data_IF_509257741692
#
_entry.id   IF_509257741692
#
_cell.length_a   1.000
_cell.length_b   1.000
_cell.length_c   1.000
_cell.angle_alpha   90.00
_cell.angle_beta   90.00
_cell.angle_gamma   90.00
#
_symmetry.space_group_name_H-M   'P 1'
#
loop_
_entity.id
_entity.type
_entity.pdbx_description
1 polymer ?
2 non-polymer ?
3 water ?
#
# COMPACT_ATOMS: atom_id res chain seq x y z
N UNK A 1 17.41 4.63 12.33
CA UNK A 1 16.77 3.41 11.68
C UNK A 1 16.98 2.06 12.40
N UNK A 2 17.60 1.08 11.70
CA UNK A 2 17.44 -0.35 12.11
C UNK A 2 18.53 -1.29 11.63
N UNK A 3 18.54 -2.51 12.17
CA UNK A 3 19.56 -3.49 11.79
C UNK A 3 19.32 -4.02 10.39
N UNK A 4 20.40 -4.10 9.62
CA UNK A 4 20.38 -4.73 8.33
C UNK A 4 21.43 -5.87 8.27
N UNK A 5 20.92 -7.10 8.07
CA UNK A 5 21.74 -8.28 8.04
C UNK A 5 21.87 -8.76 6.59
N UNK A 6 23.13 -8.95 6.15
CA UNK A 6 23.41 -9.39 4.76
C UNK A 6 23.91 -10.83 4.86
N UNK A 7 23.24 -11.73 4.15
CA UNK A 7 23.56 -13.17 4.20
C UNK A 7 24.15 -13.52 2.83
N UNK A 8 25.33 -14.14 2.80
CA UNK A 8 26.02 -14.54 1.59
C UNK A 8 26.40 -16.04 1.68
N UNK A 9 25.86 -16.87 0.77
CA UNK A 9 26.14 -18.31 0.74
C UNK A 9 27.23 -18.69 -0.26
N UNK A 10 28.28 -19.39 0.21
CA UNK A 10 29.42 -19.79 -0.61
C UNK A 10 29.64 -21.30 -0.39
N UNK A 11 28.96 -22.12 -1.19
CA UNK A 11 28.90 -23.53 -0.96
C UNK A 11 28.30 -23.85 0.38
N UNK A 12 29.09 -24.39 1.27
CA UNK A 12 28.54 -24.72 2.60
C UNK A 12 28.88 -23.63 3.64
N UNK A 13 29.49 -22.55 3.18
CA UNK A 13 29.91 -21.48 4.05
C UNK A 13 28.91 -20.35 4.00
N UNK A 14 28.22 -20.08 5.13
CA UNK A 14 27.30 -18.95 5.23
C UNK A 14 27.95 -17.74 5.88
N UNK A 15 28.14 -16.68 5.12
CA UNK A 15 28.70 -15.41 5.59
C UNK A 15 27.59 -14.46 6.04
N UNK A 16 27.78 -13.88 7.22
CA UNK A 16 26.78 -13.03 7.87
C UNK A 16 27.43 -11.72 8.21
N UNK A 17 26.77 -10.64 7.84
CA UNK A 17 27.24 -9.32 8.09
C UNK A 17 26.15 -8.54 8.86
N UNK A 18 26.56 -7.71 9.80
CA UNK A 18 25.60 -6.84 10.46
C UNK A 18 26.00 -5.38 10.24
N UNK A 19 25.01 -4.53 10.05
CA UNK A 19 25.20 -3.08 10.03
C UNK A 19 23.92 -2.44 10.58
N UNK A 20 24.05 -1.22 11.06
CA UNK A 20 22.90 -0.45 11.48
C UNK A 20 22.66 0.44 10.29
N UNK A 21 21.55 0.23 9.61
CA UNK A 21 21.25 1.07 8.49
C UNK A 21 20.51 2.35 8.92
N UNK A 22 21.01 3.48 8.40
CA UNK A 22 20.61 4.88 8.74
C UNK A 22 20.93 5.35 10.19
N UNK A 33 27.03 0.68 16.54
CA UNK A 33 27.78 0.15 15.38
C UNK A 33 27.66 -1.38 15.30
N UNK A 34 27.91 -2.05 16.45
CA UNK A 34 27.89 -3.51 16.57
C UNK A 34 27.12 -4.00 17.79
N UNK A 35 26.43 -5.15 17.66
CA UNK A 35 25.81 -5.80 18.80
C UNK A 35 25.80 -7.28 18.61
N UNK A 36 25.31 -7.99 19.61
CA UNK A 36 25.33 -9.42 19.52
C UNK A 36 24.00 -9.85 18.90
N UNK A 37 24.02 -10.11 17.58
CA UNK A 37 22.79 -10.35 16.81
C UNK A 37 22.36 -11.79 16.92
N UNK A 38 21.24 -12.01 17.56
CA UNK A 38 20.75 -13.39 17.62
C UNK A 38 20.01 -13.81 16.34
N UNK A 39 20.64 -14.64 15.52
CA UNK A 39 20.10 -15.05 14.24
C UNK A 39 19.54 -16.44 14.32
N UNK A 40 18.44 -16.70 13.61
CA UNK A 40 17.92 -18.05 13.43
C UNK A 40 17.79 -18.34 11.92
N UNK A 41 17.79 -19.58 11.53
CA UNK A 41 17.66 -19.89 10.10
C UNK A 41 17.26 -21.32 9.90
N UNK A 42 16.57 -21.53 8.80
CA UNK A 42 16.26 -22.84 8.30
C UNK A 42 16.75 -22.89 6.88
N UNK A 43 16.73 -24.05 6.25
CA UNK A 43 17.28 -24.13 4.92
C UNK A 43 16.51 -25.20 4.18
N UNK A 44 16.81 -25.37 2.90
CA UNK A 44 16.10 -26.34 2.09
C UNK A 44 16.38 -27.79 2.50
N UNK A 45 17.45 -28.02 3.26
CA UNK A 45 17.79 -29.34 3.86
C UNK A 45 17.32 -29.50 5.30
N UNK A 46 17.24 -28.40 6.03
CA UNK A 46 17.05 -28.37 7.48
C UNK A 46 15.78 -29.03 7.89
N UNK A 47 15.70 -29.43 9.16
CA UNK A 47 14.37 -29.55 9.81
C UNK A 47 14.09 -28.23 10.58
N UNK A 48 14.79 -28.19 11.70
CA UNK A 48 14.48 -27.31 12.76
C UNK A 48 15.21 -26.06 12.49
N UNK A 49 15.01 -25.14 13.42
CA UNK A 49 15.54 -23.85 13.38
C UNK A 49 16.92 -23.92 14.05
N UNK A 50 17.92 -23.38 13.37
CA UNK A 50 19.28 -23.31 13.91
C UNK A 50 19.48 -21.84 14.36
N UNK A 51 20.43 -21.63 15.27
CA UNK A 51 20.64 -20.39 15.95
C UNK A 51 22.08 -20.04 15.73
N UNK A 52 22.39 -18.76 15.70
CA UNK A 52 23.78 -18.36 15.63
C UNK A 52 23.85 -16.99 16.20
N UNK A 53 24.77 -16.80 17.14
CA UNK A 53 24.91 -15.48 17.75
C UNK A 53 26.04 -14.73 17.04
N UNK A 54 25.66 -13.67 16.30
CA UNK A 54 26.63 -12.92 15.53
C UNK A 54 27.20 -11.85 16.43
N UNK A 55 28.46 -12.00 16.84
CA UNK A 55 29.07 -11.07 17.79
C UNK A 55 29.99 -10.05 17.13
N UNK A 56 30.30 -10.26 15.87
CA UNK A 56 31.27 -9.45 15.18
C UNK A 56 30.64 -8.89 13.92
N UNK A 57 31.37 -7.97 13.29
CA UNK A 57 30.94 -7.35 12.07
C UNK A 57 30.49 -8.39 11.04
N UNK A 58 31.33 -9.39 10.81
CA UNK A 58 31.05 -10.45 9.86
C UNK A 58 31.50 -11.72 10.53
N UNK A 59 30.95 -12.86 10.11
CA UNK A 59 31.41 -14.15 10.60
C UNK A 59 30.86 -15.17 9.61
N UNK A 60 31.28 -16.44 9.75
CA UNK A 60 30.85 -17.53 8.83
C UNK A 60 30.41 -18.74 9.62
N UNK A 61 29.28 -19.34 9.29
CA UNK A 61 29.06 -20.67 9.87
C UNK A 61 29.13 -21.75 8.75
N UNK A 62 29.23 -23.01 9.13
CA UNK A 62 29.39 -24.08 8.16
C UNK A 62 28.23 -25.03 8.21
N UNK A 63 27.63 -25.24 7.03
CA UNK A 63 26.50 -26.11 6.92
C UNK A 63 26.99 -27.50 6.64
N UNK A 64 26.20 -28.50 7.05
CA UNK A 64 26.68 -29.84 6.80
C UNK A 64 26.71 -30.17 5.28
N UNK A 65 25.87 -29.49 4.49
CA UNK A 65 25.70 -29.86 3.09
C UNK A 65 25.32 -28.55 2.37
N UNK A 66 25.60 -28.50 1.05
CA UNK A 66 25.20 -27.37 0.27
C UNK A 66 23.69 -27.40 0.21
N UNK A 67 23.09 -26.24 -0.03
CA UNK A 67 21.69 -26.09 0.23
C UNK A 67 21.16 -25.28 -0.98
N UNK A 68 19.86 -25.35 -1.26
CA UNK A 68 19.26 -24.56 -2.34
C UNK A 68 18.75 -23.15 -1.99
N UNK A 69 18.50 -22.92 -0.70
CA UNK A 69 18.03 -21.66 -0.17
C UNK A 69 18.16 -21.67 1.33
N UNK A 70 18.42 -20.50 1.89
CA UNK A 70 18.49 -20.33 3.31
C UNK A 70 17.56 -19.17 3.70
N UNK A 71 16.98 -19.19 4.90
CA UNK A 71 16.07 -18.13 5.32
C UNK A 71 16.40 -17.75 6.76
N UNK A 72 16.87 -16.52 6.98
CA UNK A 72 17.21 -16.06 8.32
C UNK A 72 16.10 -15.22 8.91
N UNK A 73 16.03 -15.28 10.24
CA UNK A 73 15.37 -14.27 11.09
C UNK A 73 16.36 -13.76 12.14
N UNK A 74 16.01 -12.62 12.76
CA UNK A 74 16.68 -12.06 13.92
C UNK A 74 15.72 -12.18 15.15
N UNK A 75 16.19 -12.75 16.24
CA UNK A 75 15.33 -12.91 17.46
C UNK A 75 15.24 -11.59 18.23
N UNK A 76 14.42 -10.65 17.76
CA UNK A 76 14.35 -9.30 18.33
C UNK A 76 12.94 -8.78 18.07
N UNK A 77 12.49 -7.83 18.87
CA UNK A 77 11.23 -7.13 18.63
C UNK A 77 11.52 -6.01 17.63
N UNK A 78 10.50 -5.50 16.98
CA UNK A 78 10.79 -4.39 16.10
C UNK A 78 11.32 -4.72 14.70
N UNK A 79 11.59 -3.65 13.97
CA UNK A 79 11.84 -3.78 12.55
C UNK A 79 13.33 -4.13 12.31
N UNK A 80 13.60 -4.99 11.31
CA UNK A 80 14.92 -5.11 10.75
C UNK A 80 14.75 -5.73 9.32
N UNK A 81 15.85 -5.78 8.56
CA UNK A 81 15.91 -6.33 7.21
C UNK A 81 17.01 -7.38 7.08
N UNK A 82 16.64 -8.45 6.40
CA UNK A 82 17.63 -9.43 5.98
C UNK A 82 17.74 -9.34 4.48
N UNK A 83 18.97 -9.07 4.04
CA UNK A 83 19.30 -8.97 2.63
C UNK A 83 20.13 -10.17 2.26
N UNK A 84 19.74 -10.83 1.17
CA UNK A 84 20.42 -12.04 0.67
C UNK A 84 21.20 -11.83 -0.65
N UNK A 85 21.23 -10.62 -1.18
CA UNK A 85 21.95 -10.36 -2.42
C UNK A 85 21.28 -11.02 -3.66
N UNK A 86 21.74 -10.64 -4.84
CA UNK A 86 21.16 -11.17 -6.08
C UNK A 86 20.95 -12.71 -6.06
N UNK A 87 21.98 -13.46 -5.66
CA UNK A 87 21.90 -14.91 -5.79
C UNK A 87 20.86 -15.50 -4.85
N UNK A 88 20.92 -15.05 -3.58
CA UNK A 88 19.98 -15.45 -2.55
C UNK A 88 18.55 -14.97 -2.74
N UNK A 89 18.35 -13.78 -3.34
CA UNK A 89 16.99 -13.30 -3.63
C UNK A 89 16.31 -14.15 -4.73
N UNK A 90 17.06 -14.53 -5.80
CA UNK A 90 16.59 -15.55 -6.79
C UNK A 90 16.26 -16.88 -6.16
N UNK A 91 17.12 -17.40 -5.27
CA UNK A 91 16.82 -18.71 -4.64
C UNK A 91 15.51 -18.66 -3.88
N UNK A 92 15.28 -17.55 -3.17
CA UNK A 92 14.07 -17.42 -2.37
C UNK A 92 12.87 -17.19 -3.28
N UNK A 93 13.11 -16.57 -4.43
CA UNK A 93 12.05 -16.29 -5.38
C UNK A 93 11.57 -17.61 -5.94
N UNK A 94 12.52 -18.44 -6.37
CA UNK A 94 12.21 -19.79 -6.91
C UNK A 94 11.48 -20.58 -5.83
N UNK A 95 11.91 -20.49 -4.58
CA UNK A 95 11.21 -21.17 -3.51
C UNK A 95 9.76 -20.67 -3.39
N UNK A 96 9.57 -19.36 -3.41
CA UNK A 96 8.20 -18.87 -3.26
C UNK A 96 7.30 -19.25 -4.44
N UNK A 97 7.90 -19.33 -5.63
CA UNK A 97 7.19 -19.72 -6.81
C UNK A 97 7.01 -21.23 -6.87
N UNK A 98 7.80 -22.00 -6.15
CA UNK A 98 7.63 -23.47 -6.19
C UNK A 98 6.78 -24.04 -5.06
N UNK A 99 7.21 -23.83 -3.83
CA UNK A 99 6.45 -24.32 -2.67
C UNK A 99 6.43 -23.18 -1.63
N UNK A 100 5.58 -22.18 -1.82
CA UNK A 100 5.63 -21.02 -0.94
C UNK A 100 5.41 -21.36 0.56
N UNK A 101 4.69 -22.46 0.82
CA UNK A 101 4.29 -22.85 2.20
C UNK A 101 5.45 -23.42 2.99
N UNK A 102 6.59 -23.66 2.36
CA UNK A 102 7.81 -24.16 3.02
C UNK A 102 8.37 -23.19 4.06
N UNK A 103 7.93 -21.92 4.00
CA UNK A 103 8.18 -20.87 5.01
C UNK A 103 6.84 -20.38 5.51
N UNK A 104 6.80 -19.75 6.67
CA UNK A 104 5.54 -19.46 7.25
C UNK A 104 4.91 -18.25 6.59
N UNK A 105 3.64 -18.12 6.84
CA UNK A 105 2.89 -16.97 6.49
C UNK A 105 3.60 -15.62 6.88
N UNK A 106 4.06 -15.46 8.11
CA UNK A 106 4.81 -14.27 8.52
C UNK A 106 6.18 -14.15 7.84
N UNK A 107 6.81 -15.28 7.59
CA UNK A 107 8.07 -15.23 6.88
C UNK A 107 7.89 -14.65 5.46
N UNK A 108 6.76 -14.92 4.81
CA UNK A 108 6.58 -14.49 3.41
C UNK A 108 6.26 -13.03 3.38
N UNK A 109 5.46 -12.55 4.33
CA UNK A 109 5.26 -11.11 4.49
C UNK A 109 6.62 -10.43 4.66
N UNK A 110 7.51 -10.96 5.49
CA UNK A 110 8.86 -10.36 5.66
C UNK A 110 9.66 -10.29 4.36
N UNK A 111 9.57 -11.36 3.59
CA UNK A 111 10.34 -11.40 2.34
C UNK A 111 9.87 -10.27 1.44
N UNK A 112 8.55 -10.07 1.33
CA UNK A 112 7.94 -9.07 0.52
C UNK A 112 8.34 -7.73 1.03
N UNK A 113 8.18 -7.53 2.33
CA UNK A 113 8.52 -6.22 2.85
C UNK A 113 9.99 -5.90 2.62
N UNK A 114 10.86 -6.84 2.98
CA UNK A 114 12.30 -6.58 2.92
C UNK A 114 12.75 -6.39 1.45
N UNK A 115 12.24 -7.19 0.52
CA UNK A 115 12.67 -6.98 -0.90
C UNK A 115 12.47 -5.53 -1.42
N UNK A 116 11.24 -5.04 -1.28
CA UNK A 116 10.85 -3.69 -1.65
C UNK A 116 11.52 -2.52 -0.88
N UNK A 117 11.73 -2.68 0.42
CA UNK A 117 12.50 -1.74 1.18
C UNK A 117 13.96 -1.80 0.72
N UNK A 118 14.41 -2.97 0.28
CA UNK A 118 15.78 -3.05 -0.23
C UNK A 118 15.87 -2.37 -1.61
N UNK A 119 14.77 -2.29 -2.35
CA UNK A 119 14.76 -1.37 -3.50
C UNK A 119 14.93 0.13 -3.15
N UNK A 120 14.16 0.66 -2.19
CA UNK A 120 14.30 2.09 -1.78
C UNK A 120 15.70 2.40 -1.32
N UNK A 121 16.37 1.37 -0.79
CA UNK A 121 17.69 1.49 -0.19
C UNK A 121 18.77 1.36 -1.27
N UNK A 122 18.43 0.72 -2.39
CA UNK A 122 19.33 0.57 -3.54
C UNK A 122 20.20 -0.67 -3.52
N UNK A 123 19.82 -1.69 -2.75
CA UNK A 123 20.60 -2.90 -2.69
C UNK A 123 19.94 -4.04 -3.49
N UNK A 124 18.69 -3.84 -3.89
CA UNK A 124 18.00 -4.81 -4.73
C UNK A 124 17.31 -4.04 -5.89
N UNK A 125 17.35 -4.56 -7.10
CA UNK A 125 16.64 -3.86 -8.21
C UNK A 125 15.11 -4.03 -8.08
N UNK A 126 14.36 -3.04 -8.56
CA UNK A 126 12.93 -3.13 -8.66
C UNK A 126 12.51 -4.32 -9.50
N UNK A 127 13.31 -4.72 -10.49
CA UNK A 127 12.95 -5.87 -11.32
C UNK A 127 12.87 -7.16 -10.47
N UNK A 128 13.86 -7.35 -9.60
CA UNK A 128 13.92 -8.57 -8.76
C UNK A 128 12.83 -8.60 -7.76
N UNK A 129 12.48 -7.43 -7.28
CA UNK A 129 11.41 -7.34 -6.32
C UNK A 129 10.10 -7.55 -7.01
N UNK A 130 9.93 -7.01 -8.19
CA UNK A 130 8.68 -7.31 -8.87
C UNK A 130 8.57 -8.81 -9.26
N UNK A 131 9.69 -9.42 -9.65
CA UNK A 131 9.75 -10.82 -9.96
C UNK A 131 9.39 -11.65 -8.72
N UNK A 132 9.83 -11.22 -7.56
CA UNK A 132 9.39 -11.86 -6.33
C UNK A 132 7.88 -11.71 -6.15
N UNK A 133 7.33 -10.52 -6.41
CA UNK A 133 5.90 -10.29 -6.20
C UNK A 133 5.01 -11.23 -7.02
N UNK A 134 5.51 -11.73 -8.16
CA UNK A 134 4.68 -12.62 -8.97
C UNK A 134 4.23 -13.93 -8.24
N UNK A 135 4.91 -14.33 -7.16
CA UNK A 135 4.57 -15.58 -6.46
C UNK A 135 3.15 -15.47 -5.84
N UNK A 136 2.72 -14.24 -5.63
CA UNK A 136 1.46 -13.90 -4.97
C UNK A 136 0.26 -14.46 -5.70
N UNK A 137 0.44 -14.78 -6.96
CA UNK A 137 -0.62 -15.42 -7.68
C UNK A 137 -1.06 -16.76 -7.04
N UNK A 138 -0.22 -17.38 -6.19
CA UNK A 138 -0.60 -18.57 -5.45
C UNK A 138 -0.87 -18.27 -4.01
N UNK A 139 -0.65 -17.03 -3.55
CA UNK A 139 -0.79 -16.74 -2.13
C UNK A 139 -2.26 -16.75 -1.66
N UNK A 140 -2.50 -17.25 -0.45
CA UNK A 140 -3.85 -17.24 0.12
C UNK A 140 -3.97 -16.59 1.49
N UNK A 141 -2.87 -16.29 2.19
CA UNK A 141 -2.96 -15.84 3.58
C UNK A 141 -2.97 -14.29 3.68
N UNK A 142 -3.72 -13.79 4.65
CA UNK A 142 -3.93 -12.38 4.67
C UNK A 142 -2.59 -11.56 4.72
N UNK A 143 -1.67 -11.96 5.61
CA UNK A 143 -0.47 -11.14 5.84
C UNK A 143 0.42 -10.89 4.65
N UNK A 144 0.92 -11.94 4.01
CA UNK A 144 1.69 -11.66 2.79
C UNK A 144 0.88 -10.86 1.79
N UNK A 145 -0.42 -11.11 1.68
CA UNK A 145 -1.28 -10.34 0.75
C UNK A 145 -1.30 -8.82 1.09
N UNK A 146 -1.67 -8.49 2.32
CA UNK A 146 -1.65 -7.13 2.81
C UNK A 146 -0.26 -6.51 2.83
N UNK A 147 0.79 -7.29 3.10
CA UNK A 147 2.15 -6.82 2.92
C UNK A 147 2.41 -6.49 1.44
N UNK A 148 1.95 -7.34 0.52
CA UNK A 148 1.98 -7.04 -0.93
C UNK A 148 1.32 -5.69 -1.24
N UNK A 149 0.10 -5.53 -0.77
CA UNK A 149 -0.60 -4.31 -1.00
C UNK A 149 0.13 -3.12 -0.42
N UNK A 150 0.73 -3.28 0.75
CA UNK A 150 1.42 -2.20 1.43
C UNK A 150 2.65 -1.73 0.64
N UNK A 151 3.31 -2.63 -0.09
CA UNK A 151 4.46 -2.21 -0.94
C UNK A 151 4.02 -1.62 -2.30
N UNK A 152 2.94 -2.14 -2.85
CA UNK A 152 2.68 -1.96 -4.29
C UNK A 152 1.78 -0.75 -4.52
N UNK A 153 0.76 -0.60 -3.68
CA UNK A 153 -0.13 0.52 -3.84
C UNK A 153 0.66 1.85 -3.88
N UNK A 154 1.50 2.12 -2.86
CA UNK A 154 2.18 3.43 -2.88
C UNK A 154 2.82 3.72 -4.21
N UNK A 155 3.16 2.67 -4.98
CA UNK A 155 3.84 2.94 -6.28
C UNK A 155 2.92 3.62 -7.28
N UNK A 156 1.68 3.14 -7.36
CA UNK A 156 0.74 3.81 -8.25
C UNK A 156 0.12 5.09 -7.63
N UNK A 157 0.18 5.27 -6.30
CA UNK A 157 -0.30 6.54 -5.80
C UNK A 157 0.57 7.70 -6.32
N UNK A 158 1.84 7.41 -6.53
CA UNK A 158 2.82 8.35 -7.01
C UNK A 158 2.51 8.64 -8.50
N UNK A 159 2.14 7.58 -9.22
CA UNK A 159 1.95 7.64 -10.69
C UNK A 159 0.68 8.38 -10.96
N UNK A 160 -0.31 8.23 -10.09
CA UNK A 160 -1.59 8.96 -10.23
C UNK A 160 -1.43 10.46 -10.21
N UNK A 161 -0.35 11.00 -9.61
CA UNK A 161 -0.22 12.46 -9.54
C UNK A 161 0.69 13.00 -10.61
N UNK A 162 1.08 12.12 -11.55
CA UNK A 162 1.85 12.53 -12.69
C UNK A 162 1.18 12.11 -13.99
N UNK A 163 1.94 12.29 -15.07
CA UNK A 163 1.51 12.07 -16.45
C UNK A 163 1.90 10.69 -16.90
N UNK A 164 1.24 9.68 -16.35
CA UNK A 164 1.77 8.34 -16.46
C UNK A 164 0.62 7.36 -16.55
N UNK A 165 -0.44 7.79 -17.20
CA UNK A 165 -1.63 6.97 -17.36
C UNK A 165 -1.40 5.58 -17.95
N UNK A 166 -0.45 5.45 -18.88
CA UNK A 166 -0.26 4.18 -19.53
C UNK A 166 0.37 3.18 -18.58
N UNK A 167 1.46 3.55 -17.91
CA UNK A 167 2.13 2.67 -16.91
C UNK A 167 1.27 2.44 -15.66
N UNK A 168 0.57 3.48 -15.20
CA UNK A 168 -0.32 3.31 -14.07
C UNK A 168 -1.36 2.22 -14.29
N UNK A 169 -1.93 2.19 -15.50
CA UNK A 169 -3.04 1.26 -15.77
C UNK A 169 -2.44 -0.13 -15.94
N UNK A 170 -1.26 -0.18 -16.51
CA UNK A 170 -0.59 -1.46 -16.62
C UNK A 170 -0.14 -1.91 -15.26
N UNK A 171 0.24 -0.97 -14.40
CA UNK A 171 0.58 -1.36 -13.04
C UNK A 171 -0.63 -1.96 -12.28
N UNK A 172 -1.72 -1.23 -12.29
CA UNK A 172 -2.99 -1.68 -11.70
C UNK A 172 -3.53 -3.02 -12.21
N UNK A 173 -3.38 -3.30 -13.51
CA UNK A 173 -3.84 -4.59 -14.08
C UNK A 173 -2.89 -5.69 -13.64
N UNK A 174 -1.61 -5.35 -13.50
CA UNK A 174 -0.66 -6.30 -12.91
C UNK A 174 -1.10 -6.68 -11.47
N UNK A 175 -1.34 -5.67 -10.65
CA UNK A 175 -1.84 -5.93 -9.32
C UNK A 175 -3.05 -6.84 -9.30
N UNK A 176 -4.06 -6.56 -10.14
CA UNK A 176 -5.30 -7.30 -10.12
C UNK A 176 -5.04 -8.75 -10.60
N UNK A 177 -4.06 -8.91 -11.49
CA UNK A 177 -3.72 -10.21 -12.01
C UNK A 177 -3.11 -11.05 -10.92
N UNK A 178 -2.27 -10.46 -10.07
CA UNK A 178 -1.72 -11.22 -8.95
C UNK A 178 -2.80 -11.80 -8.05
N UNK A 179 -3.90 -11.06 -7.86
CA UNK A 179 -4.86 -11.37 -6.79
C UNK A 179 -6.19 -11.90 -7.34
N UNK A 180 -6.30 -11.94 -8.67
CA UNK A 180 -7.55 -12.32 -9.32
C UNK A 180 -8.14 -13.67 -8.85
N UNK A 181 -7.35 -14.73 -8.84
CA UNK A 181 -7.88 -16.02 -8.34
C UNK A 181 -8.45 -15.95 -6.89
N UNK A 182 -7.72 -15.29 -5.99
CA UNK A 182 -8.14 -15.03 -4.61
C UNK A 182 -9.39 -14.13 -4.55
N UNK A 183 -9.47 -13.12 -5.38
CA UNK A 183 -10.69 -12.35 -5.52
C UNK A 183 -11.87 -13.18 -6.02
N UNK A 184 -11.69 -14.00 -7.06
CA UNK A 184 -12.77 -14.88 -7.54
C UNK A 184 -13.18 -15.91 -6.49
N UNK A 185 -12.31 -16.27 -5.55
CA UNK A 185 -12.74 -17.28 -4.58
C UNK A 185 -13.68 -16.75 -3.48
N UNK A 186 -13.64 -15.45 -3.22
CA UNK A 186 -14.39 -14.84 -2.08
C UNK A 186 -15.90 -14.98 -2.26
N UNK A 187 -16.56 -15.24 -1.13
CA UNK A 187 -18.00 -15.20 -1.05
C UNK A 187 -18.41 -13.76 -0.71
N UNK A 188 -19.62 -13.43 -1.14
CA UNK A 188 -20.19 -12.16 -0.83
C UNK A 188 -21.09 -12.33 0.38
N UNK A 189 -20.46 -12.66 1.51
CA UNK A 189 -21.12 -12.97 2.78
C UNK A 189 -20.29 -12.49 3.97
N UNK A 190 -20.81 -12.76 5.17
CA UNK A 190 -20.06 -12.44 6.36
C UNK A 190 -19.46 -13.65 7.05
N UNK A 191 -19.32 -14.78 6.39
CA UNK A 191 -18.76 -15.98 7.10
C UNK A 191 -17.25 -15.89 7.40
N UNK A 192 -16.77 -16.77 8.28
CA UNK A 192 -15.36 -16.95 8.49
C UNK A 192 -14.79 -16.27 9.73
N UNK A 193 -13.47 -16.47 9.92
CA UNK A 193 -12.75 -15.81 10.99
C UNK A 193 -12.64 -14.32 10.70
N UNK A 194 -12.16 -13.62 11.72
CA UNK A 194 -11.84 -12.19 11.65
C UNK A 194 -10.98 -11.87 10.40
N UNK A 195 -9.94 -12.66 10.17
CA UNK A 195 -9.03 -12.62 9.03
C UNK A 195 -9.70 -12.77 7.68
N UNK A 196 -10.51 -13.79 7.57
CA UNK A 196 -11.16 -14.11 6.34
C UNK A 196 -12.17 -13.05 5.97
N UNK A 197 -12.80 -12.46 6.96
CA UNK A 197 -13.79 -11.44 6.70
C UNK A 197 -13.06 -10.16 6.29
N UNK A 198 -11.95 -9.86 6.95
CA UNK A 198 -11.23 -8.71 6.55
C UNK A 198 -10.54 -8.83 5.16
N UNK A 199 -10.07 -10.05 4.85
CA UNK A 199 -9.44 -10.39 3.57
C UNK A 199 -10.49 -10.17 2.50
N UNK A 200 -11.64 -10.80 2.70
CA UNK A 200 -12.76 -10.65 1.82
C UNK A 200 -13.06 -9.20 1.56
N UNK A 201 -13.27 -8.46 2.64
CA UNK A 201 -13.82 -7.13 2.56
C UNK A 201 -12.90 -6.23 1.78
N UNK A 202 -11.60 -6.29 2.07
CA UNK A 202 -10.60 -5.42 1.44
C UNK A 202 -10.28 -5.85 -0.02
N UNK A 203 -10.43 -7.14 -0.31
CA UNK A 203 -10.22 -7.72 -1.62
C UNK A 203 -11.30 -7.33 -2.64
N UNK A 204 -12.55 -7.49 -2.23
CA UNK A 204 -13.67 -7.04 -3.02
C UNK A 204 -13.62 -5.53 -3.31
N UNK A 205 -13.24 -4.75 -2.29
CA UNK A 205 -13.14 -3.32 -2.48
C UNK A 205 -12.09 -3.00 -3.51
N UNK A 206 -10.91 -3.61 -3.34
CA UNK A 206 -9.77 -3.39 -4.19
C UNK A 206 -10.13 -3.75 -5.60
N UNK A 207 -10.81 -4.87 -5.79
CA UNK A 207 -11.31 -5.25 -7.12
C UNK A 207 -12.20 -4.18 -7.75
N UNK A 208 -13.09 -3.58 -6.96
CA UNK A 208 -13.94 -2.60 -7.52
C UNK A 208 -13.32 -1.21 -7.79
N UNK A 209 -12.49 -0.72 -6.91
CA UNK A 209 -11.65 0.43 -7.15
C UNK A 209 -10.88 0.31 -8.50
N UNK A 210 -10.48 -0.91 -8.89
CA UNK A 210 -9.65 -1.13 -10.12
C UNK A 210 -10.48 -1.62 -11.28
N UNK A 211 -11.77 -1.58 -11.06
CA UNK A 211 -12.71 -1.87 -12.11
C UNK A 211 -12.54 -3.28 -12.67
N UNK A 212 -12.48 -4.27 -11.80
CA UNK A 212 -12.50 -5.65 -12.23
C UNK A 212 -13.97 -6.00 -12.43
N UNK A 213 -14.37 -6.22 -13.68
CA UNK A 213 -15.81 -6.23 -14.00
C UNK A 213 -16.70 -7.23 -13.22
N UNK A 214 -16.24 -8.49 -12.99
CA UNK A 214 -17.19 -9.40 -12.28
C UNK A 214 -17.59 -8.91 -10.87
N UNK A 215 -16.64 -8.24 -10.20
CA UNK A 215 -16.85 -7.62 -8.89
C UNK A 215 -17.64 -6.29 -9.05
N UNK A 216 -17.33 -5.46 -10.04
CA UNK A 216 -18.04 -4.22 -10.18
C UNK A 216 -19.54 -4.48 -10.46
N UNK A 217 -19.84 -5.38 -11.38
CA UNK A 217 -21.24 -5.68 -11.77
C UNK A 217 -22.05 -6.36 -10.63
N UNK A 218 -21.42 -7.24 -9.88
CA UNK A 218 -22.05 -7.78 -8.69
C UNK A 218 -22.21 -6.70 -7.64
N UNK A 219 -21.21 -5.82 -7.51
CA UNK A 219 -21.39 -4.66 -6.64
C UNK A 219 -22.57 -3.78 -7.07
N UNK A 220 -22.73 -3.52 -8.37
CA UNK A 220 -23.76 -2.58 -8.88
C UNK A 220 -25.13 -3.17 -8.61
N UNK A 221 -25.25 -4.49 -8.74
CA UNK A 221 -26.50 -5.23 -8.47
C UNK A 221 -26.92 -5.17 -7.01
N UNK A 222 -26.02 -5.44 -6.08
CA UNK A 222 -26.29 -5.23 -4.66
C UNK A 222 -26.69 -3.77 -4.33
N UNK A 223 -26.01 -2.80 -4.94
CA UNK A 223 -26.31 -1.42 -4.65
C UNK A 223 -27.73 -1.08 -5.07
N UNK A 224 -28.07 -1.42 -6.31
CA UNK A 224 -29.38 -1.18 -6.88
C UNK A 224 -30.44 -1.80 -5.97
N UNK A 225 -30.26 -3.07 -5.60
CA UNK A 225 -31.22 -3.75 -4.72
C UNK A 225 -31.34 -3.03 -3.36
N UNK A 226 -30.21 -2.55 -2.84
CA UNK A 226 -30.22 -1.83 -1.56
C UNK A 226 -30.92 -0.51 -1.72
N UNK A 227 -30.66 0.16 -2.84
CA UNK A 227 -31.19 1.49 -3.01
C UNK A 227 -32.72 1.44 -3.29
N UNK A 228 -33.14 0.61 -4.22
CA UNK A 228 -34.57 0.38 -4.47
C UNK A 228 -35.32 0.05 -3.21
N UNK A 229 -34.65 -0.54 -2.20
CA UNK A 229 -35.36 -0.90 -0.95
C UNK A 229 -35.41 0.28 0.04
N UNK A 230 -34.94 1.46 -0.37
CA UNK A 230 -34.63 2.57 0.56
C UNK A 230 -33.64 2.22 1.65
N UNK A 231 -32.63 1.43 1.30
CA UNK A 231 -31.66 0.90 2.26
C UNK A 231 -32.25 0.05 3.38
N UNK A 232 -33.41 -0.58 3.10
CA UNK A 232 -34.12 -1.42 4.09
C UNK A 232 -33.59 -2.85 4.13
N UNK A 233 -33.13 -3.37 2.98
CA UNK A 233 -32.44 -4.67 2.90
C UNK A 233 -31.11 -4.55 3.64
N UNK A 234 -30.77 -5.55 4.46
CA UNK A 234 -29.42 -5.62 5.03
C UNK A 234 -28.40 -6.20 4.01
N UNK A 235 -27.29 -5.48 3.83
CA UNK A 235 -26.17 -6.00 3.04
C UNK A 235 -25.25 -6.68 4.00
N UNK A 236 -24.60 -7.78 3.55
CA UNK A 236 -23.52 -8.33 4.37
C UNK A 236 -22.54 -7.21 4.71
N UNK A 237 -22.00 -7.20 5.92
CA UNK A 237 -21.06 -6.12 6.30
C UNK A 237 -19.74 -6.22 5.50
N UNK A 238 -19.28 -7.41 5.19
CA UNK A 238 -17.92 -7.49 4.56
C UNK A 238 -17.90 -6.97 3.12
N UNK A 239 -19.10 -6.79 2.56
CA UNK A 239 -19.27 -6.49 1.15
C UNK A 239 -19.61 -4.94 0.93
N UNK A 240 -19.92 -4.27 2.03
CA UNK A 240 -20.59 -2.94 2.01
C UNK A 240 -19.72 -1.79 1.51
N UNK A 241 -18.47 -1.72 1.96
CA UNK A 241 -17.52 -0.77 1.36
C UNK A 241 -17.47 -0.93 -0.16
N UNK A 242 -17.38 -2.15 -0.65
CA UNK A 242 -17.28 -2.35 -2.08
C UNK A 242 -18.57 -1.87 -2.78
N UNK A 243 -19.71 -2.24 -2.20
CA UNK A 243 -21.04 -1.86 -2.75
C UNK A 243 -21.23 -0.35 -2.71
N UNK A 244 -21.04 0.25 -1.53
CA UNK A 244 -21.03 1.68 -1.41
C UNK A 244 -20.06 2.36 -2.40
N UNK A 245 -18.81 1.92 -2.46
CA UNK A 245 -17.84 2.55 -3.36
C UNK A 245 -18.29 2.53 -4.82
N UNK A 246 -18.81 1.41 -5.33
CA UNK A 246 -19.31 1.46 -6.72
C UNK A 246 -20.64 2.24 -6.82
N UNK A 247 -21.59 2.04 -5.90
CA UNK A 247 -22.78 2.91 -5.91
C UNK A 247 -22.53 4.42 -6.07
N UNK A 248 -21.50 4.92 -5.38
CA UNK A 248 -21.17 6.33 -5.36
C UNK A 248 -20.53 6.85 -6.62
N UNK A 249 -20.26 5.97 -7.58
CA UNK A 249 -19.75 6.40 -8.87
C UNK A 249 -20.75 7.20 -9.75
N UNK A 250 -22.05 7.01 -9.53
CA UNK A 250 -23.05 7.78 -10.28
C UNK A 250 -23.60 8.88 -9.39
N UNK A 251 -24.25 9.89 -9.98
CA UNK A 251 -24.85 10.98 -9.21
C UNK A 251 -26.06 10.55 -8.38
N UNK A 252 -26.92 9.74 -9.00
CA UNK A 252 -28.05 9.22 -8.28
C UNK A 252 -27.66 8.45 -7.01
N UNK A 253 -26.64 7.59 -7.14
CA UNK A 253 -26.20 6.74 -6.04
C UNK A 253 -25.46 7.51 -4.97
N UNK A 254 -24.64 8.46 -5.40
CA UNK A 254 -23.96 9.40 -4.50
C UNK A 254 -24.95 10.20 -3.67
N UNK A 255 -25.91 10.82 -4.34
CA UNK A 255 -26.97 11.53 -3.65
C UNK A 255 -27.76 10.61 -2.76
N UNK A 256 -28.14 9.43 -3.24
CA UNK A 256 -28.80 8.47 -2.32
C UNK A 256 -28.00 8.17 -1.08
N UNK A 257 -26.73 7.86 -1.28
CA UNK A 257 -25.80 7.52 -0.22
C UNK A 257 -25.65 8.74 0.72
N UNK A 258 -25.56 9.93 0.14
CA UNK A 258 -25.50 11.12 0.98
C UNK A 258 -26.76 11.30 1.88
N UNK A 259 -27.95 11.14 1.30
CA UNK A 259 -29.22 11.09 2.09
C UNK A 259 -29.18 10.16 3.32
N UNK A 260 -28.62 8.96 3.15
CA UNK A 260 -28.56 7.97 4.24
C UNK A 260 -27.54 8.33 5.32
N UNK A 261 -26.49 9.02 4.91
CA UNK A 261 -25.45 9.45 5.83
C UNK A 261 -26.06 10.40 6.84
N UNK A 262 -26.94 11.26 6.33
CA UNK A 262 -27.71 12.19 7.15
C UNK A 262 -28.62 11.56 8.22
N UNK A 263 -29.20 10.39 7.94
CA UNK A 263 -30.27 9.83 8.79
C UNK A 263 -29.78 8.65 9.63
N UNK A 264 -28.55 8.23 9.36
CA UNK A 264 -27.95 7.08 9.97
C UNK A 264 -27.56 7.30 11.43
N UNK A 265 -27.92 6.33 12.26
CA UNK A 265 -27.44 6.25 13.63
C UNK A 265 -26.47 5.05 13.80
N UNK A 266 -25.67 4.80 12.78
CA UNK A 266 -24.63 3.77 12.88
C UNK A 266 -23.34 4.33 12.30
N UNK A 267 -22.33 4.46 13.15
CA UNK A 267 -21.13 5.22 12.80
C UNK A 267 -20.18 4.46 11.90
N UNK A 268 -20.19 3.13 11.98
CA UNK A 268 -19.42 2.34 11.02
C UNK A 268 -20.08 2.44 9.62
N UNK A 269 -21.41 2.60 9.55
CA UNK A 269 -22.08 2.93 8.29
C UNK A 269 -21.63 4.32 7.79
N UNK A 270 -21.67 5.29 8.71
CA UNK A 270 -21.35 6.66 8.36
C UNK A 270 -19.92 6.76 7.86
N UNK A 271 -19.02 6.04 8.49
CA UNK A 271 -17.66 6.00 8.06
C UNK A 271 -17.50 5.29 6.69
N UNK A 272 -18.21 4.20 6.45
CA UNK A 272 -18.25 3.50 5.15
C UNK A 272 -18.72 4.38 4.02
N UNK A 273 -19.79 5.12 4.30
CA UNK A 273 -20.41 6.01 3.33
C UNK A 273 -19.45 7.16 3.10
N UNK A 274 -18.78 7.59 4.15
CA UNK A 274 -17.92 8.74 4.04
C UNK A 274 -16.84 8.39 3.00
N UNK A 275 -16.18 7.24 3.20
CA UNK A 275 -15.20 6.76 2.26
C UNK A 275 -15.74 6.73 0.80
N UNK A 276 -16.94 6.19 0.61
CA UNK A 276 -17.54 5.98 -0.72
C UNK A 276 -17.79 7.32 -1.39
N UNK A 277 -18.26 8.29 -0.63
CA UNK A 277 -18.52 9.62 -1.18
C UNK A 277 -17.24 10.29 -1.65
N UNK A 278 -16.15 10.04 -0.92
CA UNK A 278 -14.88 10.65 -1.29
C UNK A 278 -14.22 10.04 -2.51
N UNK A 279 -14.75 8.93 -3.01
CA UNK A 279 -14.11 8.21 -4.10
C UNK A 279 -14.73 8.52 -5.46
N UNK A 280 -15.78 9.34 -5.48
CA UNK A 280 -16.38 9.77 -6.74
C UNK A 280 -15.36 10.50 -7.65
N UNK A 281 -15.54 10.35 -8.96
CA UNK A 281 -14.77 11.16 -9.94
C UNK A 281 -15.36 12.56 -10.22
N UNK A 282 -16.50 12.88 -9.61
CA UNK A 282 -17.17 14.12 -9.89
C UNK A 282 -16.55 15.30 -9.07
N UNK A 283 -15.92 16.22 -9.75
CA UNK A 283 -15.20 17.29 -9.05
C UNK A 283 -16.08 18.24 -8.20
N UNK A 284 -17.31 18.49 -8.65
CA UNK A 284 -18.22 19.38 -7.89
C UNK A 284 -18.66 18.76 -6.54
N UNK A 285 -18.89 17.43 -6.54
CA UNK A 285 -19.18 16.68 -5.31
C UNK A 285 -18.02 16.70 -4.32
N UNK A 286 -16.81 16.58 -4.86
CA UNK A 286 -15.58 16.63 -4.01
C UNK A 286 -15.47 17.98 -3.38
N UNK A 287 -15.64 19.02 -4.18
CA UNK A 287 -15.60 20.39 -3.65
C UNK A 287 -16.68 20.60 -2.57
N UNK A 288 -17.86 20.05 -2.79
CA UNK A 288 -18.95 20.12 -1.84
C UNK A 288 -18.64 19.46 -0.49
N UNK A 289 -18.15 18.23 -0.55
CA UNK A 289 -17.70 17.54 0.66
C UNK A 289 -16.68 18.33 1.48
N UNK A 290 -15.78 19.01 0.79
CA UNK A 290 -14.75 19.82 1.46
C UNK A 290 -15.40 21.03 2.08
N UNK A 291 -16.16 21.76 1.25
CA UNK A 291 -16.90 22.97 1.70
C UNK A 291 -17.81 22.67 2.89
N UNK A 292 -18.55 21.56 2.85
CA UNK A 292 -19.55 21.29 3.87
C UNK A 292 -18.97 20.72 5.15
N UNK A 293 -17.92 19.94 5.02
CA UNK A 293 -17.29 19.44 6.19
C UNK A 293 -16.53 20.55 6.96
N UNK A 294 -16.00 21.49 6.21
CA UNK A 294 -15.23 22.61 6.73
C UNK A 294 -16.17 23.55 7.55
N UNK A 295 -17.32 23.83 6.93
CA UNK A 295 -18.44 24.52 7.55
C UNK A 295 -18.86 23.91 8.89
N UNK A 296 -19.17 22.60 8.89
CA UNK A 296 -19.41 21.88 10.13
C UNK A 296 -20.86 21.56 10.49
N UNK A 297 -21.79 21.74 9.56
CA UNK A 297 -23.18 21.43 9.92
C UNK A 297 -23.86 20.25 9.18
N UNK A 298 -23.56 20.10 7.90
CA UNK A 298 -24.00 18.93 7.12
C UNK A 298 -23.08 17.69 7.39
N UNK A 299 -21.80 17.98 7.64
CA UNK A 299 -20.80 16.99 8.07
C UNK A 299 -19.99 17.61 9.22
N UNK A 300 -19.73 16.87 10.30
CA UNK A 300 -18.92 17.37 11.41
C UNK A 300 -17.53 17.83 10.91
N UNK A 301 -17.06 18.97 11.39
CA UNK A 301 -15.70 19.42 11.13
C UNK A 301 -14.64 18.41 11.66
N UNK A 302 -15.00 17.66 12.70
CA UNK A 302 -14.16 16.58 13.23
C UNK A 302 -13.73 15.61 12.11
N UNK A 303 -14.62 15.44 11.12
CA UNK A 303 -14.41 14.55 9.97
C UNK A 303 -13.56 15.18 8.84
N UNK A 304 -13.49 16.52 8.84
CA UNK A 304 -12.76 17.27 7.81
C UNK A 304 -11.31 16.83 7.58
N UNK A 305 -10.51 16.63 8.64
CA UNK A 305 -9.12 16.17 8.27
C UNK A 305 -9.05 14.83 7.55
N UNK A 306 -9.94 13.92 7.91
CA UNK A 306 -10.13 12.65 7.26
C UNK A 306 -10.61 12.80 5.82
N UNK A 307 -11.63 13.61 5.61
CA UNK A 307 -12.17 13.79 4.26
C UNK A 307 -11.16 14.43 3.34
N UNK A 308 -10.46 15.48 3.82
CA UNK A 308 -9.48 16.21 3.03
C UNK A 308 -8.41 15.24 2.47
N UNK A 309 -7.93 14.43 3.42
CA UNK A 309 -6.98 13.37 3.17
C UNK A 309 -7.45 12.32 2.15
N UNK A 310 -8.72 11.95 2.19
CA UNK A 310 -9.26 10.92 1.30
C UNK A 310 -9.42 11.48 -0.11
N UNK A 311 -9.76 12.78 -0.17
CA UNK A 311 -9.88 13.51 -1.44
C UNK A 311 -8.51 13.82 -1.97
N UNK A 312 -7.59 14.19 -1.07
CA UNK A 312 -6.13 14.23 -1.38
C UNK A 312 -5.54 13.00 -2.10
N UNK A 313 -6.18 11.82 -1.89
CA UNK A 313 -5.79 10.54 -2.46
C UNK A 313 -6.64 10.05 -3.65
N UNK A 314 -7.78 10.71 -3.88
CA UNK A 314 -8.59 10.45 -5.02
C UNK A 314 -7.72 10.92 -6.20
N UNK A 315 -7.58 10.08 -7.25
CA UNK A 315 -6.73 10.44 -8.41
C UNK A 315 -7.15 11.75 -9.10
N UNK A 316 -8.42 12.11 -8.90
CA UNK A 316 -9.00 13.29 -9.50
C UNK A 316 -9.24 14.40 -8.46
N UNK A 317 -9.35 14.06 -7.19
CA UNK A 317 -9.51 15.13 -6.17
C UNK A 317 -8.21 15.66 -5.60
N UNK A 318 -7.07 15.09 -5.98
CA UNK A 318 -5.85 15.51 -5.29
C UNK A 318 -5.53 17.02 -5.50
N UNK A 319 -5.76 17.60 -6.70
CA UNK A 319 -5.50 19.11 -6.72
C UNK A 319 -6.49 19.99 -5.92
N UNK A 320 -7.73 19.52 -5.75
CA UNK A 320 -8.72 20.19 -4.88
C UNK A 320 -8.29 20.19 -3.44
N UNK A 321 -7.65 19.11 -2.97
CA UNK A 321 -7.32 19.01 -1.57
C UNK A 321 -6.15 19.92 -1.21
N UNK A 322 -5.12 19.96 -2.07
CA UNK A 322 -3.94 20.77 -1.79
C UNK A 322 -4.26 22.28 -1.99
N UNK A 323 -5.07 22.59 -2.98
CA UNK A 323 -5.62 23.93 -3.14
C UNK A 323 -6.40 24.39 -1.92
N UNK A 324 -7.39 23.58 -1.50
CA UNK A 324 -8.27 23.97 -0.39
C UNK A 324 -7.44 24.25 0.84
N UNK A 325 -6.42 23.42 1.09
CA UNK A 325 -5.58 23.54 2.29
C UNK A 325 -4.83 24.85 2.18
N UNK A 326 -4.26 25.14 1.01
CA UNK A 326 -3.54 26.41 0.80
C UNK A 326 -4.47 27.65 0.93
N UNK A 327 -5.65 27.61 0.35
CA UNK A 327 -6.54 28.79 0.38
C UNK A 327 -7.11 29.10 1.78
N UNK A 328 -7.39 28.05 2.54
CA UNK A 328 -8.10 28.17 3.80
C UNK A 328 -7.21 28.05 5.00
N UNK A 329 -5.90 27.99 4.78
CA UNK A 329 -4.96 27.75 5.87
C UNK A 329 -5.25 28.51 7.21
N UNK A 330 -5.59 29.80 7.16
CA UNK A 330 -5.68 30.59 8.42
C UNK A 330 -6.89 30.13 9.23
N UNK A 331 -7.99 29.84 8.52
CA UNK A 331 -9.18 29.23 9.12
C UNK A 331 -8.96 27.78 9.63
N UNK A 332 -8.13 26.99 8.93
CA UNK A 332 -7.89 25.62 9.36
C UNK A 332 -7.11 25.63 10.69
N UNK A 333 -6.17 26.56 10.74
CA UNK A 333 -5.40 26.79 11.94
C UNK A 333 -6.32 27.25 13.09
N UNK A 334 -7.24 28.18 12.85
CA UNK A 334 -8.12 28.69 13.93
C UNK A 334 -8.95 27.53 14.52
N UNK A 335 -9.37 26.65 13.64
CA UNK A 335 -10.25 25.52 13.97
C UNK A 335 -9.55 24.38 14.70
N UNK A 336 -8.34 24.04 14.25
CA UNK A 336 -7.72 22.81 14.67
C UNK A 336 -6.52 23.02 15.59
N UNK A 337 -5.84 24.13 15.35
CA UNK A 337 -4.71 24.69 16.08
C UNK A 337 -3.40 24.23 15.51
N UNK A 338 -2.48 25.18 15.43
CA UNK A 338 -1.26 25.03 14.70
C UNK A 338 -0.53 23.72 14.98
N UNK A 339 -0.16 23.49 16.23
CA UNK A 339 0.58 22.26 16.57
C UNK A 339 -0.24 20.96 16.71
N UNK A 340 -1.51 20.94 16.25
CA UNK A 340 -2.37 19.76 16.39
C UNK A 340 -2.00 18.57 15.48
N UNK A 341 -2.42 17.37 15.89
CA UNK A 341 -2.37 16.20 15.05
C UNK A 341 -3.24 16.33 13.82
N UNK A 342 -4.41 16.94 13.96
CA UNK A 342 -5.23 17.23 12.78
C UNK A 342 -4.46 18.01 11.71
N UNK A 343 -3.72 19.05 12.10
CA UNK A 343 -3.04 19.83 11.11
C UNK A 343 -1.93 19.03 10.45
N UNK A 344 -1.19 18.28 11.26
CA UNK A 344 -0.08 17.46 10.70
C UNK A 344 -0.60 16.41 9.73
N UNK A 345 -1.74 15.82 10.05
CA UNK A 345 -2.38 14.76 9.23
C UNK A 345 -2.76 15.31 7.87
N UNK A 346 -3.16 16.59 7.87
CA UNK A 346 -3.67 17.29 6.69
C UNK A 346 -2.52 17.74 5.78
N UNK A 347 -1.48 18.29 6.38
CA UNK A 347 -0.28 18.65 5.67
C UNK A 347 0.29 17.42 5.00
N UNK A 348 0.41 16.31 5.72
CA UNK A 348 0.95 15.11 5.12
C UNK A 348 0.03 14.45 4.05
N UNK A 349 -1.24 14.22 4.35
CA UNK A 349 -2.12 13.60 3.35
C UNK A 349 -2.45 14.39 2.09
N UNK A 350 -2.17 15.71 2.08
CA UNK A 350 -2.33 16.46 0.81
C UNK A 350 -1.01 16.61 0.01
N UNK A 351 0.14 16.19 0.55
CA UNK A 351 1.40 16.45 -0.15
C UNK A 351 2.39 15.27 -0.25
N UNK A 352 2.27 14.27 0.64
CA UNK A 352 3.30 13.23 0.67
C UNK A 352 3.34 12.20 -0.47
N UNK A 353 2.43 12.33 -1.41
CA UNK A 353 2.51 11.52 -2.63
C UNK A 353 2.96 12.27 -3.90
N UNK A 354 3.56 13.45 -3.71
CA UNK A 354 4.15 14.19 -4.84
C UNK A 354 5.56 13.71 -5.05
N UNK A 355 6.02 13.78 -6.30
CA UNK A 355 7.28 13.20 -6.63
C UNK A 355 8.03 13.94 -7.74
N UNK A 356 7.85 15.25 -7.83
CA UNK A 356 8.58 16.12 -8.79
C UNK A 356 9.13 17.31 -8.02
N UNK A 357 10.28 17.80 -8.50
CA UNK A 357 10.92 19.03 -8.04
C UNK A 357 9.97 20.24 -7.98
N UNK A 358 9.19 20.43 -9.04
CA UNK A 358 8.18 21.49 -9.10
C UNK A 358 7.18 21.50 -7.89
N UNK A 359 6.54 20.34 -7.65
CA UNK A 359 5.72 20.10 -6.46
C UNK A 359 6.47 20.40 -5.19
N UNK A 360 7.72 19.90 -5.10
CA UNK A 360 8.57 20.16 -3.93
C UNK A 360 8.79 21.67 -3.69
N UNK A 361 9.03 22.43 -4.77
CA UNK A 361 9.19 23.89 -4.66
C UNK A 361 7.90 24.54 -4.26
N UNK A 362 6.78 24.04 -4.79
CA UNK A 362 5.45 24.52 -4.41
C UNK A 362 5.26 24.36 -2.92
N UNK A 363 5.57 23.18 -2.39
CA UNK A 363 5.27 22.87 -1.01
C UNK A 363 6.16 23.73 -0.14
N UNK A 364 7.44 23.80 -0.52
CA UNK A 364 8.43 24.58 0.26
C UNK A 364 8.00 26.02 0.22
N UNK A 365 7.63 26.50 -0.98
CA UNK A 365 7.14 27.85 -1.17
C UNK A 365 5.98 28.16 -0.23
N UNK A 366 4.94 27.34 -0.27
CA UNK A 366 3.78 27.66 0.51
C UNK A 366 4.08 27.74 2.01
N UNK A 367 4.77 26.71 2.54
CA UNK A 367 5.04 26.62 3.97
C UNK A 367 6.12 27.58 4.45
N UNK A 368 7.16 27.80 3.66
CA UNK A 368 8.09 28.88 4.07
C UNK A 368 7.46 30.30 4.02
N UNK A 369 6.37 30.50 3.29
CA UNK A 369 5.70 31.81 3.26
C UNK A 369 4.79 32.10 4.46
N UNK A 370 4.70 31.14 5.40
CA UNK A 370 3.85 31.30 6.58
C UNK A 370 4.52 31.93 7.86
N UNK A 371 5.85 32.06 7.88
CA UNK A 371 6.58 32.63 9.03
C UNK A 371 6.31 31.89 10.36
N UNK A 372 5.66 32.55 11.34
CA UNK A 372 5.50 31.87 12.65
C UNK A 372 4.23 31.00 12.73
N UNK A 373 3.41 31.09 11.67
CA UNK A 373 2.27 30.19 11.44
C UNK A 373 2.87 28.96 10.72
N UNK A 375 5.52 27.28 9.26
CA UNK A 375 6.83 27.08 8.61
C UNK A 375 7.80 26.16 9.38
N UNK A 376 7.58 26.09 10.70
CA UNK A 376 8.48 25.47 11.67
C UNK A 376 7.99 24.08 12.13
N UNK A 377 6.75 23.78 11.77
CA UNK A 377 6.13 22.50 12.05
C UNK A 377 7.02 21.37 11.52
N UNK A 378 7.15 20.35 12.37
CA UNK A 378 7.95 19.20 11.99
C UNK A 378 7.32 18.38 10.81
N UNK A 379 5.99 18.46 10.66
CA UNK A 379 5.31 17.73 9.58
C UNK A 379 5.64 18.30 8.20
N UNK A 380 6.04 19.56 8.16
CA UNK A 380 6.48 20.22 6.95
C UNK A 380 7.84 19.69 6.53
N UNK A 381 8.77 19.58 7.47
CA UNK A 381 10.04 18.90 7.23
C UNK A 381 9.85 17.42 6.84
N UNK A 382 8.97 16.72 7.52
CA UNK A 382 8.80 15.31 7.22
C UNK A 382 8.10 15.05 5.84
N UNK A 383 7.14 15.89 5.42
CA UNK A 383 6.62 15.77 4.06
C UNK A 383 7.68 16.10 3.02
N UNK A 384 8.44 17.15 3.24
CA UNK A 384 9.52 17.53 2.33
C UNK A 384 10.53 16.38 2.16
N UNK A 385 10.89 15.73 3.26
CA UNK A 385 11.74 14.53 3.19
C UNK A 385 11.18 13.41 2.31
N UNK A 386 9.96 12.99 2.61
CA UNK A 386 9.28 11.94 1.87
C UNK A 386 9.12 12.32 0.36
N UNK A 387 8.72 13.56 0.06
CA UNK A 387 8.69 14.03 -1.36
C UNK A 387 10.08 13.88 -2.01
N UNK A 388 11.11 14.25 -1.27
CA UNK A 388 12.48 14.14 -1.77
C UNK A 388 12.80 12.69 -2.05
N UNK A 389 12.42 11.75 -1.15
CA UNK A 389 12.58 10.32 -1.40
C UNK A 389 11.75 9.87 -2.64
N UNK A 390 10.46 10.23 -2.71
CA UNK A 390 9.63 10.06 -3.89
C UNK A 390 10.31 10.51 -5.21
N UNK A 391 10.89 11.70 -5.21
CA UNK A 391 11.55 12.20 -6.40
C UNK A 391 12.63 11.20 -6.82
N UNK A 392 13.51 10.85 -5.87
CA UNK A 392 14.63 9.95 -6.09
C UNK A 392 14.15 8.57 -6.54
N UNK A 393 13.10 8.04 -5.92
CA UNK A 393 12.65 6.68 -6.20
C UNK A 393 12.01 6.62 -7.61
N UNK A 394 11.18 7.61 -7.95
CA UNK A 394 10.56 7.66 -9.26
C UNK A 394 11.51 7.90 -10.46
N UNK A 395 12.49 8.80 -10.29
CA UNK A 395 13.51 9.10 -11.32
C UNK A 395 14.35 7.86 -11.61
N UNK A 396 14.67 7.10 -10.57
CA UNK A 396 15.38 5.84 -10.75
C UNK A 396 14.48 4.71 -11.25
N UNK A 397 13.27 4.60 -10.70
CA UNK A 397 12.49 3.38 -10.93
C UNK A 397 11.38 3.42 -11.96
N UNK A 398 10.95 4.60 -12.36
CA UNK A 398 9.77 4.61 -13.24
C UNK A 398 10.09 3.96 -14.59
N UNK A 399 11.25 4.25 -15.17
CA UNK A 399 11.52 3.71 -16.51
C UNK A 399 11.68 2.21 -16.37
N UNK A 400 12.30 1.80 -15.27
CA UNK A 400 12.48 0.38 -15.00
C UNK A 400 11.17 -0.35 -14.91
N UNK A 401 10.24 0.17 -14.12
CA UNK A 401 8.93 -0.40 -14.01
C UNK A 401 8.19 -0.39 -15.33
N UNK A 402 8.24 0.72 -16.05
CA UNK A 402 7.65 0.76 -17.36
C UNK A 402 8.14 -0.39 -18.25
N UNK A 403 9.45 -0.65 -18.29
CA UNK A 403 9.93 -1.64 -19.20
C UNK A 403 9.65 -3.08 -18.71
N UNK A 404 9.73 -3.31 -17.39
CA UNK A 404 9.42 -4.57 -16.76
C UNK A 404 7.97 -4.91 -17.05
N UNK A 405 7.07 -3.92 -17.05
CA UNK A 405 5.61 -4.27 -17.27
C UNK A 405 5.30 -4.61 -18.70
N UNK A 406 5.88 -3.87 -19.62
CA UNK A 406 5.60 -4.15 -20.98
C UNK A 406 6.29 -5.46 -21.33
N UNK A 407 7.47 -5.65 -20.79
CA UNK A 407 8.16 -6.89 -21.09
C UNK A 407 7.46 -8.13 -20.44
N UNK A 408 6.87 -8.03 -19.26
CA UNK A 408 6.12 -9.20 -18.80
C UNK A 408 4.73 -9.46 -19.48
N UNK A 409 4.06 -8.40 -19.94
CA UNK A 409 2.85 -8.59 -20.74
C UNK A 409 3.19 -9.29 -22.06
N UNK A 410 4.35 -8.95 -22.65
CA UNK A 410 4.75 -9.60 -23.91
C UNK A 410 5.06 -11.07 -23.73
N UNK A 411 5.75 -11.39 -22.64
CA UNK A 411 6.18 -12.74 -22.32
C UNK A 411 5.05 -13.69 -22.03
N UNK A 412 3.99 -13.23 -21.39
CA UNK A 412 2.79 -14.08 -21.32
C UNK A 412 2.12 -14.34 -22.69
N UNK A 413 2.17 -13.39 -23.61
CA UNK A 413 1.71 -13.68 -24.97
C UNK A 413 2.56 -14.72 -25.68
N UNK A 414 3.87 -14.54 -25.65
CA UNK A 414 4.78 -15.48 -26.23
C UNK A 414 6.15 -15.39 -25.57
N UNK A 415 6.74 -16.55 -25.28
CA UNK A 415 8.00 -16.67 -24.58
C UNK A 415 8.62 -17.94 -25.17
N UNK A 416 9.92 -18.11 -25.01
CA UNK A 416 10.56 -19.23 -25.67
C UNK A 416 10.20 -20.59 -25.01
N UNK A 417 9.69 -20.55 -23.79
CA UNK A 417 9.24 -21.79 -23.14
C UNK A 417 7.94 -22.34 -23.74
N UNK A 418 7.32 -21.55 -24.60
CA UNK A 418 6.11 -21.88 -25.33
C UNK A 418 6.41 -22.80 -26.53
N UNK A 419 7.69 -22.99 -26.88
CA UNK A 419 8.04 -23.82 -28.04
C UNK A 419 7.72 -25.33 -27.87
X LIG B 1 8.62 4.88 -1.65
X LIG B 1 9.23 6.18 -1.93
X LIG B 1 7.88 4.36 -2.89
X LIG B 1 7.93 2.91 -2.93
X LIG C 1 9.53 -9.70 -17.09
X LIG C 1 10.40 -8.59 -17.11
X LIG C 1 10.03 -10.76 -16.13
X LIG C 1 8.87 -11.33 -15.49
#
# INVERSE_FOLDING_TARGET
GFPLITITVRGRNVHMKQEHYMKGSDGAPDTGYLWHVPLTFITSKSDMVHRFLLKTKTDVLILPEEVEWIKFNVGMNGYYIVHYEDDGWDSLTGLLKGTHTAVSSNDRASLINNAFQLVSIGKLSIEKALDLSLYLKHETEIMPVFQGLNELIPMYKLMEKRDMNEVETQFKAFLIRLLRDLIDKQTWTDEGSVSERMLRSQLLLLACVHNYQPCVQRAEGYFRKWKESNGNLSLPVDVTLAVFAVGAQSTEGWDFLYSKYQFSLSSTEKSQIEFALCRTQNKEKLQWLLDESFKGDKIKTQEFPQILTLIGRNPVGYPLAWQFLRKNWNKLVQKFELGSSSIAHMVMGTTNQFSTRTRLEEVKGFFSSLKENGSQLRCVQQTIETIEENIGWMDKNFDKIRVWLQSEKLERMHHHHHH
EDO C1 O1 C2 O2
EDO C1 O1 C2 O2
#
